data_IF_663967962898
#
_entry.id   IF_663967962898
#
_cell.length_a   1.000
_cell.length_b   1.000
_cell.length_c   1.000
_cell.angle_alpha   90.00
_cell.angle_beta   90.00
_cell.angle_gamma   90.00
#
_symmetry.space_group_name_H-M   'P 1'
#
loop_
_entity.id
_entity.type
_entity.pdbx_description
1 polymer ?
#
# COMPACT_ATOMS: atom_id res chain seq x y z
N UNK A 1 -11.98 -14.28 -17.13
CA UNK A 1 -10.76 -12.91 -16.49
C UNK A 1 -11.19 -12.16 -15.68
N UNK A 2 -11.04 -12.13 -14.50
CA UNK A 2 -11.45 -11.35 -13.54
C UNK A 2 -10.92 -9.90 -14.04
N UNK A 3 -11.78 -8.92 -13.72
CA UNK A 3 -11.61 -7.46 -13.79
C UNK A 3 -12.28 -6.46 -12.51
N UNK A 4 -11.60 -5.12 -11.99
CA UNK A 4 -12.00 -4.54 -10.76
C UNK A 4 -12.93 -3.26 -11.88
N UNK A 5 -14.16 -3.23 -11.14
CA UNK A 5 -15.43 -2.33 -11.56
C UNK A 5 -14.98 -1.16 -10.57
N UNK A 6 -14.91 -0.17 -11.55
CA UNK A 6 -14.89 1.53 -10.79
C UNK A 6 -16.42 1.68 -10.42
N UNK A 7 -16.50 1.88 -9.14
CA UNK A 7 -17.32 3.11 -9.14
C UNK A 7 -17.64 4.49 -9.79
N UNK A 8 -19.05 4.64 -9.59
CA UNK A 8 -19.16 5.61 -11.04
C UNK A 8 -18.88 7.10 -9.69
N UNK A 9 -18.73 7.24 -8.49
CA UNK A 9 -18.93 8.18 -7.82
C UNK A 9 -16.96 8.63 -7.88
N UNK A 10 -16.09 8.16 -8.58
CA UNK A 10 -15.07 8.23 -8.85
C UNK A 10 -14.27 9.79 -9.59
N UNK A 11 -13.30 10.43 -8.86
CA UNK A 11 -12.67 9.90 -7.93
C UNK A 11 -12.95 10.39 -6.73
N UNK A 12 -12.96 9.84 -5.73
CA UNK A 12 -13.85 9.45 -4.07
C UNK A 12 -13.43 10.50 -3.43
N UNK A 13 -11.87 11.07 -3.40
CA UNK A 13 -10.72 11.48 -2.82
C UNK A 13 -10.41 12.64 -3.97
N UNK A 14 -10.44 13.94 -3.99
CA UNK A 14 -9.26 14.85 -4.82
C UNK A 14 -8.25 15.67 -3.40
N UNK A 15 -7.56 16.41 -3.83
CA UNK A 15 -7.07 17.62 -3.19
C UNK A 15 -8.08 18.86 -2.48
N UNK A 16 -8.16 18.90 -1.56
CA UNK A 16 -8.48 19.98 -0.55
C UNK A 16 -8.28 21.64 -0.76
N UNK A 17 -8.76 22.35 0.03
CA UNK A 17 -8.13 23.59 0.26
C UNK A 17 -7.07 23.56 1.76
N UNK A 18 -7.02 22.27 2.08
CA UNK A 18 -6.25 22.39 3.24
C UNK A 18 -4.63 22.81 2.67
N UNK A 19 -3.81 23.51 3.42
CA UNK A 19 -2.68 23.85 2.57
C UNK A 19 -1.65 21.94 2.84
N UNK A 20 -1.84 21.52 3.46
CA UNK A 20 -1.40 20.27 3.52
C UNK A 20 -1.41 19.26 2.59
N UNK A 21 -2.73 19.25 1.56
CA UNK A 21 -3.22 18.36 0.91
C UNK A 21 -3.87 19.25 -0.13
N UNK A 22 -3.54 20.25 -0.25
CA UNK A 22 -3.97 20.75 -1.31
C UNK A 22 -3.34 20.99 -2.76
N UNK A 23 -2.35 19.85 -2.85
CA UNK A 23 -1.73 19.54 -4.55
C UNK A 23 -2.13 17.91 -4.46
N UNK A 24 -2.05 16.87 -4.28
CA UNK A 24 -1.81 15.47 -4.03
C UNK A 24 -2.45 15.13 -2.71
N UNK A 25 -3.47 13.64 -3.15
CA UNK A 25 -3.89 12.71 -2.09
C UNK A 25 -3.96 11.80 -2.98
N UNK A 26 -3.51 10.37 -2.26
CA UNK A 26 -3.30 9.28 -3.18
C UNK A 26 -2.37 8.26 -1.98
N UNK A 27 -2.58 6.82 -2.74
CA UNK A 27 -1.80 5.69 -2.43
C UNK A 27 -2.31 5.14 -0.74
N UNK A 28 -3.94 5.12 -1.06
CA UNK A 28 -4.49 4.96 0.50
C UNK A 28 -4.19 3.14 1.24
N UNK A 29 -3.66 3.43 2.21
CA UNK A 29 -4.04 2.31 3.36
C UNK A 29 -5.58 2.51 3.61
N UNK A 30 -6.18 0.60 3.89
CA UNK A 30 -7.70 1.06 4.34
C UNK A 30 -8.22 -0.09 5.33
N UNK A 31 -8.65 -0.06 6.07
CA UNK A 31 -9.13 -1.00 7.15
C UNK A 31 -10.44 -0.41 7.57
N UNK A 32 -11.27 -1.57 8.03
CA UNK A 32 -12.77 -1.30 8.95
C UNK A 32 -12.55 -1.05 10.43
N UNK A 33 -13.09 0.10 10.88
CA UNK A 33 -13.41 0.03 11.84
C UNK A 33 -14.84 0.11 12.66
N UNK A 34 -15.19 -1.02 13.25
CA UNK A 34 -16.44 -0.95 13.66
C UNK A 34 -17.40 -0.85 12.22
N UNK A 35 -18.17 -0.11 12.34
CA UNK A 35 -18.95 0.19 11.34
C UNK A 35 -18.44 1.14 10.09
N UNK A 36 -16.99 1.25 10.36
CA UNK A 36 -16.67 2.32 9.24
C UNK A 36 -15.73 1.99 8.47
N UNK A 37 -15.50 2.56 7.05
CA UNK A 37 -14.17 2.26 7.10
C UNK A 37 -13.24 3.60 6.70
N UNK A 38 -12.29 2.99 7.19
CA UNK A 38 -10.69 4.24 7.56
C UNK A 38 -10.00 4.32 6.28
N UNK A 39 -9.73 5.17 5.63
CA UNK A 39 -8.56 5.37 4.75
C UNK A 39 -7.41 6.42 5.58
N UNK A 40 -6.37 5.83 5.73
CA UNK A 40 -4.64 7.13 6.02
C UNK A 40 -4.52 6.94 4.18
N UNK A 41 -4.37 7.74 3.98
CA UNK A 41 -4.04 8.71 2.99
C UNK A 41 -2.83 9.53 2.86
N UNK A 42 -1.83 9.13 1.84
CA UNK A 42 -0.92 10.00 1.51
C UNK A 42 -1.31 11.28 1.23
N UNK A 43 -0.31 12.48 1.69
CA UNK A 43 -1.45 13.77 1.25
C UNK A 43 -0.11 14.84 0.98
N UNK A 44 0.22 15.53 -0.47
CA UNK A 44 1.27 17.09 -0.30
C UNK A 44 0.66 18.02 0.01
N UNK A 45 0.93 19.24 0.10
CA UNK A 45 0.66 20.56 -0.12
C UNK A 45 1.67 21.19 -1.06
N UNK A 46 0.80 22.32 -1.98
CA UNK A 46 1.70 23.30 -2.55
C UNK A 46 2.56 23.77 -2.30
N UNK A 47 3.98 23.91 -2.68
CA UNK A 47 5.22 24.45 -2.13
C UNK A 47 5.73 23.83 -0.56
N UNK A 48 5.08 22.48 -0.55
CA UNK A 48 5.38 21.58 0.76
C UNK A 48 6.12 20.52 -0.32
N UNK A 49 7.39 20.15 0.27
CA UNK A 49 7.90 18.75 -0.36
C UNK A 49 7.34 17.80 0.36
N UNK A 50 7.21 17.74 1.80
CA UNK A 50 6.78 17.10 2.56
C UNK A 50 5.83 15.79 2.50
N UNK A 51 5.82 14.78 2.24
CA UNK A 51 4.29 13.89 2.27
C UNK A 51 4.09 13.83 3.93
N UNK A 52 2.75 13.67 4.28
CA UNK A 52 1.94 13.61 5.15
C UNK A 52 1.11 12.14 5.16
N UNK A 53 0.38 11.70 6.25
CA UNK A 53 -0.97 11.10 6.21
C UNK A 53 -1.77 11.44 6.82
N UNK A 54 -3.31 11.48 5.88
CA UNK A 54 -4.49 12.36 6.23
C UNK A 54 -5.49 10.62 6.93
N UNK A 55 -6.65 11.20 7.34
CA UNK A 55 -7.67 10.30 7.63
C UNK A 55 -8.71 10.88 6.75
N UNK A 56 -9.40 9.39 6.59
CA UNK A 56 -10.90 10.24 5.92
C UNK A 56 -11.34 8.64 6.74
N UNK A 57 -12.73 9.04 6.50
CA UNK A 57 -13.76 7.44 7.11
C UNK A 57 -14.98 7.74 6.32
N UNK A 58 -15.90 6.85 6.03
CA UNK A 58 -17.05 6.33 5.13
C UNK A 58 -18.00 5.54 6.39
N UNK A 59 -18.96 5.29 5.97
CA UNK A 59 -19.99 4.19 6.11
C UNK A 59 -20.51 3.30 5.44
N UNK A 60 -20.51 3.55 4.40
CA UNK A 60 -20.41 3.45 2.38
C UNK A 60 -19.18 2.95 2.38
N UNK A 61 -18.11 3.34 2.07
CA UNK A 61 -16.90 3.01 1.64
C UNK A 61 -16.60 3.66 0.00
N UNK A 62 -17.73 4.90 0.24
CA UNK A 62 -17.80 5.50 -1.16
C UNK A 62 -17.09 7.31 -0.49
N UNK A 63 -18.44 7.69 0.29
CA UNK A 63 -18.91 8.98 0.44
C UNK A 63 -17.83 8.94 1.84
N UNK A 64 -16.48 10.15 1.75
CA UNK A 64 -15.54 9.98 3.13
C UNK A 64 -15.56 11.50 3.62
N UNK A 65 -15.39 11.32 4.80
CA UNK A 65 -15.53 12.32 5.51
C UNK A 65 -14.05 12.56 6.19
N UNK A 66 -13.22 14.16 5.32
CA UNK A 66 -11.89 14.12 5.81
C UNK A 66 -11.81 14.40 7.20
N UNK A 67 -10.55 14.24 8.19
CA UNK A 67 -9.99 15.14 9.30
C UNK A 67 -9.33 16.43 8.47
N UNK A 68 -9.51 17.33 9.36
CA UNK A 68 -8.59 18.60 9.13
C UNK A 68 -7.28 18.58 9.15
N UNK A 69 -6.90 18.06 10.17
CA UNK A 69 -5.08 17.88 10.47
C UNK A 69 -5.42 16.71 9.71
N UNK A 70 -3.64 16.88 9.64
CA UNK A 70 -2.74 15.13 9.10
C UNK A 70 -2.86 14.45 10.66
N UNK A 71 -3.30 12.79 10.22
CA UNK A 71 -3.38 11.98 10.74
C UNK A 71 -1.75 11.68 11.38
N UNK A 72 -0.96 11.66 10.69
CA UNK A 72 0.44 11.67 10.96
C UNK A 72 1.38 12.59 9.83
N UNK A 73 1.94 13.88 10.96
CA UNK A 73 3.15 14.50 9.91
C UNK A 73 4.33 14.00 9.09
N UNK A 74 5.05 12.88 9.80
CA UNK A 74 6.36 12.67 9.81
C UNK A 74 7.10 13.62 10.44
N UNK A 75 8.58 13.58 9.84
CA UNK A 75 9.54 14.50 10.13
C UNK A 75 9.94 14.77 12.09
N UNK A 76 9.67 13.57 12.71
CA UNK A 76 9.85 13.48 14.13
C UNK A 76 11.36 12.93 14.06
N UNK A 77 11.60 12.20 13.25
CA UNK A 77 12.92 11.52 13.01
C UNK A 77 13.44 11.98 11.85
N UNK A 78 15.18 11.57 11.99
CA UNK A 78 15.65 11.86 10.66
C UNK A 78 15.60 11.38 9.26
N UNK A 79 14.86 9.74 9.51
CA UNK A 79 14.88 9.10 8.66
C UNK A 79 13.39 9.77 7.94
N UNK A 80 12.84 10.62 7.94
CA UNK A 80 11.65 11.23 7.38
C UNK A 80 11.60 12.47 7.43
N UNK A 81 13.08 13.07 7.03
CA UNK A 81 13.02 14.28 6.31
C UNK A 81 12.54 14.75 5.38
N UNK A 82 12.22 14.03 4.40
CA UNK A 82 11.54 14.14 3.26
C UNK A 82 9.98 13.86 3.29
N UNK A 83 9.46 12.87 4.59
CA UNK A 83 7.99 13.00 4.70
C UNK A 83 8.13 11.79 4.67
N UNK A 84 6.84 11.06 4.78
CA UNK A 84 6.19 9.39 5.01
C UNK A 84 5.23 9.19 4.13
N UNK A 85 5.55 8.16 3.18
CA UNK A 85 4.59 7.53 1.93
C UNK A 85 3.78 6.59 1.94
N UNK A 86 2.81 6.02 1.31
CA UNK A 86 2.25 4.84 1.18
C UNK A 86 2.08 4.16 1.72
N UNK A 87 1.09 4.50 3.01
CA UNK A 87 0.72 3.69 4.52
C UNK A 87 0.00 2.80 3.68
N UNK A 88 0.22 1.30 4.61
CA UNK A 88 -0.78 0.14 4.93
C UNK A 88 -1.01 -0.14 6.20
N UNK A 89 -2.10 -0.51 6.53
CA UNK A 89 -2.77 -0.40 8.02
C UNK A 89 -3.30 -2.15 8.40
N UNK A 90 -3.06 -2.41 9.00
CA UNK A 90 -3.68 -3.61 9.41
C UNK A 90 -3.96 -4.09 10.88
N UNK A 91 -4.99 -4.65 11.47
CA UNK A 91 -5.07 -4.82 13.13
C UNK A 91 -4.93 -6.55 13.52
N UNK A 92 -3.75 -6.48 14.26
CA UNK A 92 -3.39 -7.84 14.75
C UNK A 92 -3.65 -7.54 16.60
N UNK A 93 -4.53 -8.47 16.95
CA UNK A 93 -5.26 -8.07 18.36
C UNK A 93 -5.85 -6.62 18.73
N UNK A 94 -5.73 -5.99 19.43
CA UNK A 94 -6.70 -4.71 19.85
C UNK A 94 -5.65 -3.09 19.18
N UNK A 95 -4.14 -3.87 18.29
CA UNK A 95 -3.48 -2.51 18.11
C UNK A 95 -3.45 -2.67 16.34
N UNK A 96 -3.40 -1.48 15.90
CA UNK A 96 -3.49 -1.21 14.75
C UNK A 96 -2.05 -1.30 14.00
N UNK A 97 -1.72 -1.66 13.28
CA UNK A 97 -0.19 -1.42 12.83
C UNK A 97 0.02 -0.76 11.46
N UNK A 98 0.71 0.35 11.32
CA UNK A 98 1.05 0.99 10.01
C UNK A 98 2.33 1.25 9.67
N UNK A 99 2.76 0.15 8.58
CA UNK A 99 3.67 0.27 7.58
C UNK A 99 3.85 1.42 6.66
N UNK A 100 4.97 2.37 6.51
CA UNK A 100 4.82 3.19 5.76
C UNK A 100 6.33 3.77 5.08
N UNK A 101 6.48 4.21 4.09
CA UNK A 101 8.06 4.29 3.49
C UNK A 101 8.49 5.86 4.52
N UNK A 102 9.43 5.44 5.29
CA UNK A 102 10.36 7.07 5.54
C UNK A 102 11.13 7.59 4.37
N UNK A 103 10.82 8.43 4.35
CA UNK A 103 12.33 9.51 3.04
C UNK A 103 12.92 9.87 3.74
N UNK A 104 14.01 10.38 3.72
CA UNK A 104 15.23 11.43 3.67
C UNK A 104 16.26 11.36 2.83
N UNK A 105 16.24 12.61 3.59
CA UNK A 105 17.89 12.81 1.92
C UNK A 105 19.18 12.34 1.82
N UNK A 106 19.30 11.98 0.96
CA UNK A 106 20.84 11.36 1.08
C UNK A 106 21.13 10.97 -0.37
N UNK A 107 22.64 11.72 -0.29
CA UNK A 107 22.77 12.15 -1.53
C UNK A 107 23.89 10.84 -1.93
N UNK A 108 24.32 10.16 -1.04
CA UNK A 108 24.88 8.37 -1.79
C UNK A 108 23.86 7.70 -2.23
N UNK A 109 22.47 7.81 -2.48
CA UNK A 109 21.80 6.68 -3.24
C UNK A 109 21.89 7.19 -4.61
N UNK A 110 22.65 6.15 -5.10
CA UNK A 110 22.69 6.51 -7.01
C UNK A 110 21.56 5.31 -7.62
N UNK A 111 20.52 5.13 -7.27
CA UNK A 111 19.16 4.35 -7.64
C UNK A 111 18.67 4.97 -8.22
N UNK A 112 18.92 5.14 -10.08
CA UNK A 112 17.88 6.42 -10.64
C UNK A 112 16.37 6.61 -10.01
N UNK A 113 15.87 6.02 -9.36
CA UNK A 113 14.06 6.10 -9.20
C UNK A 113 14.34 6.99 -7.91
N UNK A 114 15.32 6.66 -6.75
CA UNK A 114 15.46 7.77 -5.69
C UNK A 114 16.66 8.10 -5.84
N UNK A 115 17.12 8.69 -6.66
CA UNK A 115 18.37 9.53 -6.63
C UNK A 115 18.78 10.60 -5.66
N UNK A 116 19.55 10.82 -4.50
CA UNK A 116 18.89 11.90 -3.53
C UNK A 116 18.59 11.57 -2.22
N UNK A 117 17.72 10.12 -2.41
CA UNK A 117 16.51 9.99 -1.54
C UNK A 117 16.73 8.37 -0.93
N UNK A 118 16.75 8.53 0.81
CA UNK A 118 16.67 6.82 1.00
C UNK A 118 15.16 6.78 1.70
N UNK A 119 14.61 5.95 0.84
CA UNK A 119 13.34 5.42 1.36
C UNK A 119 13.72 4.25 2.44
N UNK A 120 12.90 3.68 3.55
CA UNK A 120 13.00 2.89 4.64
C UNK A 120 11.85 2.53 5.04
N UNK A 121 11.73 1.21 5.17
CA UNK A 121 10.93 0.61 5.24
C UNK A 121 10.58 1.04 7.91
N UNK A 122 9.36 1.58 7.79
CA UNK A 122 8.68 2.57 9.15
C UNK A 122 7.82 1.79 9.68
N UNK A 123 7.42 1.69 10.74
CA UNK A 123 6.38 1.28 11.47
C UNK A 123 5.72 2.27 12.95
N UNK A 124 4.57 2.80 12.82
CA UNK A 124 4.06 3.06 13.76
C UNK A 124 2.67 2.31 14.00
N UNK A 125 2.28 2.09 15.77
CA UNK A 125 0.96 1.75 15.97
C UNK A 125 0.11 2.82 16.64
N UNK A 126 -1.00 2.25 16.49
CA UNK A 126 -1.99 2.73 17.53
C UNK A 126 -3.06 2.13 17.83
N UNK A 127 -4.03 2.03 18.61
CA UNK A 127 -5.24 1.98 19.13
C UNK A 127 -6.51 2.61 19.13
N UNK A 128 -6.54 3.59 18.56
CA UNK A 128 -7.26 4.96 18.97
C UNK A 128 -7.01 5.67 17.77
N UNK A 129 -6.52 5.52 16.78
CA UNK A 129 -5.86 6.77 15.84
C UNK A 129 -5.85 8.21 16.02
N UNK A 130 -5.35 8.57 17.82
CA UNK A 130 -4.96 9.58 18.24
C UNK A 130 -3.64 9.81 18.82
N UNK A 131 -3.40 8.30 19.39
CA UNK A 131 -1.81 8.37 20.31
C UNK A 131 -1.08 7.36 19.18
N UNK A 132 -0.07 7.50 19.26
CA UNK A 132 0.81 6.65 18.48
C UNK A 132 2.36 6.07 18.91
N UNK A 133 2.17 4.59 19.11
CA UNK A 133 3.92 4.39 19.14
C UNK A 133 4.61 4.21 17.80
N UNK A 134 5.59 4.61 17.71
CA UNK A 134 6.22 4.63 16.61
C UNK A 134 7.64 3.83 16.90
N UNK A 135 8.00 2.85 15.97
CA UNK A 135 9.21 2.18 15.73
C UNK A 135 10.13 2.34 14.99
N UNK A 136 9.94 3.75 14.87
CA UNK A 136 11.06 4.15 13.09
C UNK A 136 11.24 3.11 12.30
N UNK A 137 12.40 3.42 11.53
CA UNK A 137 13.13 1.84 10.68
C UNK A 137 13.07 0.78 11.22
N UNK A 138 12.33 -0.03 10.52
CA UNK A 138 12.35 -1.76 11.08
C UNK A 138 13.08 -2.47 10.73
N UNK A 139 13.47 -2.27 9.41
CA UNK A 139 14.21 -2.87 8.59
C UNK A 139 15.46 -1.83 8.02
N UNK A 140 16.71 -1.66 9.09
CA UNK A 140 17.76 -0.90 9.12
C UNK A 140 18.73 -1.39 7.85
N UNK A 141 19.76 -0.02 6.86
CA UNK A 141 20.11 -0.58 6.19
C UNK A 141 19.75 -0.94 5.00
N UNK A 142 18.45 -1.00 4.80
CA UNK A 142 17.50 -1.14 3.58
C UNK A 142 17.30 -0.50 2.18
N UNK A 143 17.55 -0.22 1.60
CA UNK A 143 16.59 0.84 0.40
C UNK A 143 15.31 -0.03 0.26
N UNK A 144 14.41 0.30 0.81
CA UNK A 144 12.93 -0.45 0.91
C UNK A 144 11.67 -0.02 1.06
N UNK A 145 10.66 -0.57 0.38
CA UNK A 145 9.16 0.10 0.32
C UNK A 145 8.13 -0.90 0.29
N UNK A 146 6.64 -0.52 0.40
CA UNK A 146 5.21 -1.35 0.05
C UNK A 146 5.86 -2.76 1.44
N UNK A 147 5.84 -2.45 2.60
CA UNK A 147 5.94 -3.59 3.76
C UNK A 147 4.46 -3.51 3.85
N UNK A 148 4.08 -4.46 4.32
CA UNK A 148 2.91 -4.70 5.07
C UNK A 148 2.56 -6.65 6.22
N UNK A 149 2.11 -6.11 6.98
CA UNK A 149 1.92 -7.41 7.38
C UNK A 149 0.70 -8.18 7.45
N UNK A 150 1.24 -9.35 7.61
CA UNK A 150 0.13 -10.35 7.85
C UNK A 150 -1.03 -10.39 9.02
N UNK A 151 -2.38 -10.29 8.82
CA UNK A 151 -3.51 -9.50 9.66
C UNK A 151 -3.25 -10.17 11.35
N UNK A 152 -2.28 -10.93 11.21
CA UNK A 152 -2.46 -12.53 12.67
C UNK A 152 -0.86 -12.84 12.52
N UNK A 153 -0.36 -13.02 13.63
CA UNK A 153 0.73 -13.61 14.09
C UNK A 153 0.29 -15.29 13.69
N UNK A 154 1.32 -15.80 13.38
CA UNK A 154 1.55 -17.26 12.91
C UNK A 154 2.52 -17.96 13.87
N UNK A 155 2.15 -18.99 14.30
CA UNK A 155 2.94 -19.56 15.23
C UNK A 155 3.82 -18.27 15.98
N UNK A 156 2.85 -17.81 16.97
CA UNK A 156 3.65 -16.18 17.91
C UNK A 156 4.29 -15.76 17.52
N UNK A 157 4.47 -15.52 16.07
CA UNK A 157 5.60 -14.90 15.07
C UNK A 157 4.76 -13.37 14.01
N UNK A 158 5.19 -12.44 13.79
CA UNK A 158 4.89 -11.81 13.38
C UNK A 158 5.75 -12.27 11.42
N UNK A 159 4.51 -11.80 10.57
CA UNK A 159 5.08 -12.05 9.25
C UNK A 159 4.57 -10.88 8.80
N UNK A 160 5.99 -10.52 7.80
CA UNK A 160 5.70 -9.69 6.96
C UNK A 160 6.16 -9.49 5.33
N UNK A 161 5.61 -9.13 4.16
CA UNK A 161 6.37 -8.91 3.12
C UNK A 161 6.66 -7.37 2.76
N UNK A 162 7.63 -7.25 2.20
CA UNK A 162 8.27 -6.07 1.56
C UNK A 162 9.12 -6.05 0.60
N UNK A 163 9.08 -4.82 -0.14
CA UNK A 163 10.14 -5.05 -1.12
C UNK A 163 11.54 -4.19 -1.25
N UNK A 164 12.26 -5.07 -1.22
CA UNK A 164 13.69 -4.62 -1.10
C UNK A 164 14.06 -3.79 -2.82
N UNK A 165 15.04 -2.84 -2.54
CA UNK A 165 15.59 -2.18 -3.98
C UNK A 165 14.35 -1.78 -4.96
N UNK A 166 14.39 -2.56 -6.25
CA UNK A 166 13.43 -1.38 -7.32
C UNK A 166 12.33 -2.68 -7.35
N UNK A 167 12.15 -4.11 -7.07
CA UNK A 167 10.92 -5.04 -7.44
C UNK A 167 11.27 -6.22 -6.86
N UNK A 168 11.69 -6.54 -5.78
CA UNK A 168 12.09 -7.63 -5.58
C UNK A 168 11.22 -7.94 -4.12
N UNK A 169 10.30 -8.92 -3.95
CA UNK A 169 9.53 -8.65 -2.67
C UNK A 169 9.98 -9.94 -2.24
N UNK A 170 10.21 -9.76 -0.77
CA UNK A 170 10.51 -10.64 0.50
C UNK A 170 9.29 -10.57 1.73
N UNK A 171 9.43 -12.03 2.19
CA UNK A 171 8.82 -12.16 3.32
C UNK A 171 9.75 -12.66 3.99
N UNK A 172 9.93 -12.46 5.63
CA UNK A 172 10.15 -11.81 6.37
C UNK A 172 9.85 -12.43 7.57
N UNK A 173 9.66 -13.28 8.67
CA UNK A 173 9.32 -13.44 10.06
C UNK A 173 9.98 -12.91 11.47
N UNK A 174 9.78 -12.46 12.72
CA UNK A 174 9.98 -11.86 14.13
C UNK A 174 8.89 -12.07 14.98
N UNK A 175 9.81 -12.52 16.01
CA UNK A 175 9.11 -12.53 17.24
C UNK A 175 9.05 -11.32 17.84
N UNK A 176 9.31 -10.06 17.60
CA UNK A 176 9.31 -8.51 18.01
C UNK A 176 9.51 -7.94 16.76
N UNK A 177 9.14 -6.36 16.91
CA UNK A 177 8.91 -5.66 15.33
C UNK A 177 9.59 -4.78 15.18
N UNK A 178 11.11 -4.92 15.37
CA UNK A 178 12.35 -4.35 15.09
C UNK A 178 13.50 -5.37 14.82
N UNK A 179 13.37 -6.80 14.88
CA UNK A 179 14.32 -8.04 14.47
C UNK A 179 14.05 -9.02 13.87
N UNK A 180 14.33 -8.54 12.63
CA UNK A 180 13.34 -9.70 11.11
C UNK A 180 14.39 -10.76 10.64
N UNK A 181 14.11 -11.65 10.61
CA UNK A 181 14.80 -12.93 10.47
C UNK A 181 14.74 -14.00 9.34
N UNK A 182 15.21 -14.44 8.68
CA UNK A 182 14.72 -14.97 7.51
C UNK A 182 14.30 -14.70 6.28
N UNK A 183 14.68 -13.88 5.94
CA UNK A 183 14.20 -13.00 5.12
C UNK A 183 14.50 -13.77 3.30
N UNK A 184 13.74 -13.92 2.63
CA UNK A 184 13.28 -14.84 1.53
C UNK A 184 12.53 -14.00 0.60
N UNK A 185 13.30 -14.34 -0.82
CA UNK A 185 12.65 -13.83 -1.82
C UNK A 185 11.27 -14.46 -2.28
N UNK A 186 10.38 -13.86 -2.47
CA UNK A 186 8.80 -14.65 -2.71
C UNK A 186 8.41 -14.22 -4.50
N UNK A 187 8.52 -13.62 -4.80
CA UNK A 187 8.78 -12.88 -6.36
C UNK A 187 9.24 -11.46 -6.61
N UNK A 188 9.52 -11.29 -7.92
CA UNK A 188 10.35 -10.39 -9.00
C UNK A 188 9.32 -10.41 -10.00
N UNK A 189 10.04 -9.51 -10.97
CA UNK A 189 9.22 -8.98 -11.98
C UNK A 189 9.23 -10.30 -12.97
N UNK A 190 8.28 -10.23 -13.82
CA UNK A 190 8.13 -11.40 -15.13
C UNK A 190 8.87 -10.87 -16.46
N UNK A 191 9.67 -11.37 -17.38
CA UNK A 191 10.09 -11.22 -18.04
C UNK A 191 9.03 -11.12 -19.10
N UNK A 192 8.98 -10.24 -20.19
CA UNK A 192 8.13 -10.29 -21.12
C UNK A 192 6.57 -9.81 -20.76
N UNK A 193 6.40 -9.47 -19.87
CA UNK A 193 4.82 -9.52 -18.97
C UNK A 193 4.54 -8.20 -18.80
N UNK A 194 3.46 -7.71 -18.16
CA UNK A 194 2.71 -6.58 -17.66
C UNK A 194 3.67 -6.19 -16.78
N UNK A 195 3.98 -7.09 -15.83
CA UNK A 195 5.04 -6.48 -14.41
C UNK A 195 6.47 -6.62 -14.69
N UNK A 196 7.10 -6.79 -15.68
CA UNK A 196 7.77 -6.89 -16.72
C UNK A 196 9.60 -5.74 -15.87
N UNK A 197 9.03 -4.69 -15.35
CA UNK A 197 10.12 -3.64 -14.61
C UNK A 197 10.03 -3.90 -13.54
N UNK A 198 8.98 -3.15 -12.74
CA UNK A 198 8.40 -3.53 -11.32
C UNK A 198 7.32 -3.95 -10.74
N UNK A 199 8.22 -4.58 -9.43
CA UNK A 199 6.51 -5.04 -8.80
C UNK A 199 6.65 -5.02 -7.36
N UNK A 200 5.17 -4.53 -6.75
CA UNK A 200 6.05 -4.74 -5.46
C UNK A 200 3.79 -4.87 -4.33
N UNK A 201 4.10 -5.41 -3.18
CA UNK A 201 2.53 -5.48 -2.70
C UNK A 201 2.05 -4.17 -2.39
N UNK A 202 0.78 -4.71 -2.66
CA UNK A 202 -0.28 -3.51 -2.27
C UNK A 202 -0.84 -3.52 -0.77
N UNK A 203 -1.92 -3.70 -0.45
CA UNK A 203 -2.17 -3.74 1.25
C UNK A 203 -2.03 -5.02 1.37
N UNK A 204 -2.28 -5.14 2.80
CA UNK A 204 -1.72 -6.26 3.52
C UNK A 204 -2.67 -7.82 3.03
N UNK A 205 -2.05 -8.84 3.05
CA UNK A 205 -2.69 -10.23 2.40
C UNK A 205 -3.43 -10.16 3.44
N UNK A 206 -4.89 -10.69 2.81
CA UNK A 206 -5.67 -11.52 3.01
C UNK A 206 -6.21 -12.74 3.29
N UNK A 207 -6.31 -13.25 4.41
CA UNK A 207 -6.59 -14.54 4.57
C UNK A 207 -7.73 -15.39 4.10
N UNK A 208 -7.53 -16.03 3.20
CA UNK A 208 -9.07 -17.28 2.35
C UNK A 208 -8.75 -18.47 2.71
N UNK A 209 -10.22 -19.51 2.41
CA UNK A 209 -10.15 -20.55 2.19
C UNK A 209 -8.85 -21.47 1.09
N UNK A 210 -8.49 -20.16 0.35
CA UNK A 210 -7.45 -20.75 -1.11
C UNK A 210 -5.73 -20.36 -0.35
N UNK A 211 -5.81 -20.07 0.44
CA UNK A 211 -4.22 -19.32 0.98
C UNK A 211 -4.50 -17.91 1.10
N UNK A 212 -3.29 -16.91 0.90
CA UNK A 212 -3.42 -15.95 1.11
C UNK A 212 -3.27 -15.11 0.06
N UNK A 213 -4.37 -14.44 0.26
CA UNK A 213 -4.78 -13.74 -1.18
C UNK A 213 -4.06 -11.96 -1.26
N UNK A 214 -3.39 -11.57 -2.14
CA UNK A 214 -2.50 -10.17 -2.49
C UNK A 214 -3.23 -9.69 -3.57
N UNK A 215 -3.18 -7.99 -3.44
CA UNK A 215 -3.21 -7.51 -4.83
C UNK A 215 -1.89 -7.18 -4.90
N UNK A 216 -1.29 -7.02 -5.96
CA UNK A 216 0.03 -6.20 -6.29
C UNK A 216 0.37 -5.52 -7.14
N UNK A 217 1.16 -4.89 -7.42
CA UNK A 217 1.07 -3.97 -8.82
C UNK A 217 2.28 -4.29 -9.59
N UNK A 218 2.16 -3.90 -10.71
CA UNK A 218 3.18 -4.11 -11.42
C UNK A 218 3.29 -3.03 -12.23
N UNK A 219 4.22 -2.83 -13.16
CA UNK A 219 4.92 -2.05 -13.94
C UNK A 219 5.47 -2.55 -15.45
N UNK A 220 4.92 -2.11 -16.17
CA UNK A 220 5.76 -2.66 -17.86
C UNK A 220 6.82 -1.73 -18.14
N UNK A 221 7.29 -1.83 -18.98
CA UNK A 221 8.19 -0.81 -20.26
C UNK A 221 7.76 0.14 -20.63
N UNK A 222 6.44 0.97 -20.74
CA UNK A 222 5.89 2.18 -21.00
C UNK A 222 5.87 2.63 -19.54
N UNK A 223 5.81 2.16 -18.44
CA UNK A 223 5.98 2.53 -17.57
C UNK A 223 4.66 2.91 -16.62
N UNK A 224 3.93 1.89 -17.41
CA UNK A 224 2.24 1.30 -16.95
C UNK A 224 2.25 1.21 -15.73
N UNK A 225 1.70 1.20 -14.75
CA UNK A 225 1.19 0.37 -13.72
C UNK A 225 -0.19 -0.32 -13.82
N UNK A 226 0.13 -1.42 -13.43
CA UNK A 226 -1.34 -2.34 -13.63
C UNK A 226 -1.56 -3.03 -11.93
N UNK A 227 -2.68 -3.59 -11.68
CA UNK A 227 -2.53 -4.55 -10.18
C UNK A 227 -3.07 -5.84 -10.87
N UNK A 228 -2.32 -6.68 -10.35
CA UNK A 228 -2.92 -8.15 -10.44
C UNK A 228 -2.90 -8.76 -9.16
N UNK A 229 -3.07 -9.64 -8.73
CA UNK A 229 -3.84 -10.43 -8.15
C UNK A 229 -2.84 -11.86 -7.55
N UNK A 230 -2.72 -12.26 -6.54
CA UNK A 230 -1.89 -13.49 -6.39
C UNK A 230 -1.78 -14.43 -5.06
N UNK A 231 -2.00 -15.52 -4.93
CA UNK A 231 -2.12 -16.39 -3.78
C UNK A 231 -1.12 -16.91 -3.28
N UNK A 232 -0.65 -16.81 -2.12
CA UNK A 232 0.20 -17.65 -1.52
C UNK A 232 -0.38 -18.91 -0.51
N UNK A 233 0.42 -19.65 -0.15
CA UNK A 233 0.01 -21.19 0.39
C UNK A 233 0.00 -20.64 2.04
N UNK A 234 -1.20 -21.08 2.37
CA UNK A 234 -1.18 -20.57 4.17
C UNK A 234 0.18 -20.65 4.85
N UNK A 235 0.36 -22.11 4.76
CA UNK A 235 1.80 -22.33 5.78
C UNK A 235 2.81 -21.67 5.28
N UNK A 236 3.02 -21.61 4.04
CA UNK A 236 4.18 -21.24 3.32
C UNK A 236 4.23 -20.14 2.77
N UNK A 237 4.32 -19.23 2.71
CA UNK A 237 4.08 -17.82 1.85
C UNK A 237 5.13 -17.60 0.93
N UNK A 238 6.13 -18.36 1.12
CA UNK A 238 7.10 -18.24 0.03
C UNK A 238 6.36 -19.13 -1.12
N UNK A 239 5.91 -19.85 -1.55
CA UNK A 239 4.99 -20.96 -2.28
C UNK A 239 4.15 -19.98 -2.63
N UNK A 240 4.36 -19.50 -4.17
CA UNK A 240 2.86 -18.68 -4.84
C UNK A 240 2.20 -20.14 -5.66
N UNK A 241 0.85 -20.16 -5.27
CA UNK A 241 -0.07 -21.00 -5.81
C UNK A 241 -0.83 -20.22 -6.75
N UNK A 242 -0.87 -19.23 -7.48
CA UNK A 242 -1.25 -18.22 -8.02
C UNK A 242 -0.77 -17.30 -8.43
N UNK A 243 -0.44 -16.67 -9.65
CA UNK A 243 -0.06 -15.13 -9.49
C UNK A 243 -0.89 -14.76 -11.50
N UNK A 244 -1.66 -13.81 -11.35
CA UNK A 244 -2.44 -13.10 -12.76
C UNK A 244 -1.93 -13.27 -13.99
N UNK A 245 -1.74 -13.44 -14.89
CA UNK A 245 -0.93 -13.38 -16.20
C UNK A 245 -1.39 -12.52 -16.14
N UNK A 246 -2.39 -11.51 -16.70
CA UNK A 246 -2.90 -10.56 -16.81
C UNK A 246 -3.18 -9.64 -15.74
N UNK A 247 -2.97 -8.36 -15.81
CA UNK A 247 -3.76 -7.47 -14.71
C UNK A 247 -5.06 -7.05 -14.81
N UNK A 248 -5.60 -7.43 -13.76
CA UNK A 248 -7.63 -7.53 -13.36
C UNK A 248 -7.23 -5.68 -13.37
N UNK A 249 -6.21 -4.77 -13.03
CA UNK A 249 -7.11 -3.48 -13.22
C UNK A 249 -5.77 -2.36 -14.07
N UNK A 250 -6.25 -1.70 -14.48
CA UNK A 250 -5.40 -1.08 -15.65
C UNK A 250 -5.45 0.76 -15.50
N UNK A 251 -4.75 1.85 -15.63
CA UNK A 251 -5.18 3.19 -16.29
C UNK A 251 -6.13 2.78 -17.26
N UNK A 252 -7.23 3.22 -17.17
CA UNK A 252 -8.28 4.29 -18.72
C UNK A 252 -8.82 5.28 -18.48
N UNK A 253 -9.26 5.97 -17.29
CA UNK A 253 -9.85 6.84 -17.25
C UNK A 253 -8.71 8.50 -17.26
N UNK A 254 -9.09 9.45 -17.78
CA UNK A 254 -7.69 10.09 -17.71
C UNK A 254 -7.48 11.06 -16.74
N UNK A 255 -8.12 10.82 -15.61
CA UNK A 255 -7.69 11.28 -14.46
C UNK A 255 -6.99 10.21 -13.78
N UNK A 256 -6.53 8.88 -14.15
CA UNK A 256 -5.84 7.89 -14.33
C UNK A 256 -4.37 7.73 -14.97
N UNK A 257 -4.39 8.36 -16.05
CA UNK A 257 -3.79 8.78 -17.23
C UNK A 257 -2.86 9.71 -16.93
N UNK A 258 -3.18 10.90 -16.23
CA UNK A 258 -2.75 12.00 -16.35
C UNK A 258 -2.64 12.74 -14.84
N UNK A 259 -1.82 12.91 -14.35
CA UNK A 259 -1.19 13.22 -12.78
C UNK A 259 -0.20 14.03 -12.65
N UNK A 260 0.47 13.91 -11.15
CA UNK A 260 1.76 13.89 -11.13
C UNK A 260 2.74 13.13 -11.40
N UNK A 261 2.15 11.42 -11.56
CA UNK A 261 2.63 10.57 -12.07
C UNK A 261 1.91 9.92 -12.91
N UNK A 262 1.79 9.79 -14.29
CA UNK A 262 1.09 9.12 -15.57
C UNK A 262 1.05 7.65 -15.73
N UNK A 263 -0.12 7.31 -15.50
CA UNK A 263 -0.77 5.77 -16.21
C UNK A 263 -0.28 5.26 -14.85
N UNK A 264 -0.91 5.59 -13.52
CA UNK A 264 -0.47 5.10 -12.67
C UNK A 264 -2.48 4.38 -11.67
N UNK A 265 -2.52 3.27 -11.49
CA UNK A 265 -3.16 2.55 -10.37
C UNK A 265 -2.41 1.80 -9.56
N UNK A 266 -2.62 2.26 -8.21
CA UNK A 266 -1.80 1.79 -7.30
C UNK A 266 -2.43 1.79 -5.92
N UNK A 267 -2.71 0.54 -5.14
CA UNK A 267 -3.14 0.51 -3.64
C UNK A 267 -2.51 0.09 -3.01
N UNK A 268 -2.83 0.20 -1.63
CA UNK A 268 -1.94 -0.03 -0.61
C UNK A 268 -3.02 -0.39 0.70
N UNK A 269 -4.67 -0.06 0.09
CA UNK A 269 -5.73 -0.57 0.99
C UNK A 269 -6.87 -1.41 0.06
N UNK A 270 -7.06 -2.72 0.62
CA UNK A 270 -8.66 -3.39 0.36
C UNK A 270 -9.39 -3.49 1.43
N UNK A 271 -10.46 -3.62 1.37
CA UNK A 271 -11.00 -3.97 2.32
C UNK A 271 -12.52 -4.99 1.79
N UNK A 272 -13.15 -5.78 2.95
CA UNK A 272 -14.03 -6.72 2.63
C UNK A 272 -15.46 -6.21 2.66
N UNK A 273 -16.59 -6.02 2.12
CA UNK A 273 -17.53 -5.58 2.43
C UNK A 273 -18.74 -5.90 1.69
N UNK A 274 -19.72 -6.61 2.13
CA UNK A 274 -21.06 -7.06 1.60
C UNK A 274 -20.56 -7.97 0.55
N UNK A 275 -20.24 -9.40 0.52
CA UNK A 275 -19.40 -9.99 -0.64
C UNK A 275 -18.54 -9.38 -1.22
N UNK A 276 -17.98 -8.09 -1.60
CA UNK A 276 -16.83 -7.57 -2.22
C UNK A 276 -15.67 -7.12 -1.67
N UNK A 277 -14.46 -7.39 -2.18
CA UNK A 277 -13.20 -6.41 -2.00
C UNK A 277 -13.86 -5.14 -3.04
N UNK A 278 -13.61 -4.28 -1.54
CA UNK A 278 -13.26 -2.73 -2.40
C UNK A 278 -11.84 -2.41 -2.06
N UNK A 279 -11.44 -2.17 -3.62
CA UNK A 279 -9.63 -1.88 -3.49
C UNK A 279 -9.95 -0.42 -4.20
N UNK A 280 -8.85 0.49 -2.72
CA UNK A 280 -8.73 1.73 -3.05
C UNK A 280 -7.38 2.27 -3.54
N UNK A 281 -7.33 3.08 -4.42
CA UNK A 281 -6.02 2.98 -5.15
C UNK A 281 -5.98 4.58 -5.77
N UNK A 282 -4.46 5.32 -5.55
CA UNK A 282 -4.46 6.35 -5.87
C UNK A 282 -4.02 6.17 -7.48
N UNK A 283 -4.42 7.03 -8.33
CA UNK A 283 -4.39 7.51 -9.68
C UNK A 283 -3.81 8.42 -10.08
N UNK A 284 -3.07 8.46 -11.21
CA UNK A 284 -1.97 9.41 -11.65
C UNK A 284 -0.85 9.76 -10.54
N UNK A 285 -0.92 9.44 -8.96
CA UNK A 285 -0.45 9.92 -7.67
C UNK A 285 -0.72 11.53 -7.20
N UNK A 286 -2.23 11.47 -8.22
CA UNK A 286 -2.86 12.44 -7.96
C UNK A 286 -4.24 12.62 -7.06
N UNK A 287 -4.88 11.32 -7.31
CA UNK A 287 -6.26 11.49 -6.38
C UNK A 287 -6.49 9.93 -6.00
N UNK A 288 -7.67 9.70 -5.10
CA UNK A 288 -7.99 8.50 -5.05
C UNK A 288 -9.46 8.25 -5.14
N UNK A 289 -9.64 6.96 -5.94
CA UNK A 289 -10.29 5.88 -6.54
C UNK A 289 -10.68 4.77 -5.54
N UNK A 290 -12.11 4.55 -6.14
CA UNK A 290 -12.08 2.88 -5.61
C UNK A 290 -13.11 2.19 -6.85
N UNK A 291 -12.48 0.77 -6.53
CA UNK A 291 -13.14 -0.17 -7.51
C UNK A 291 -13.29 -1.43 -7.11
N UNK A 292 -14.14 -2.47 -7.16
CA UNK A 292 -14.86 -3.18 -6.95
C UNK A 292 -14.79 -4.69 -7.43
N UNK A 293 -14.77 -5.73 -6.70
CA UNK A 293 -14.59 -6.93 -7.43
C UNK A 293 -15.27 -8.18 -6.53
N UNK A 294 -16.13 -8.71 -6.81
CA UNK A 294 -16.90 -10.05 -6.32
C UNK A 294 -16.13 -10.83 -5.56
N UNK A 295 -16.10 -11.10 -4.35
CA UNK A 295 -14.86 -12.04 -3.46
C UNK A 295 -15.13 -13.66 -4.05
N UNK A 296 -16.06 -13.90 -4.57
CA UNK A 296 -16.58 -15.50 -5.56
C UNK A 296 -15.17 -15.25 -6.53
N UNK A 297 -15.58 -14.53 -7.07
CA UNK A 297 -14.67 -14.30 -8.86
C UNK A 297 -13.17 -14.38 -8.69
N UNK A 298 -12.71 -13.66 -7.85
CA UNK A 298 -11.40 -14.26 -7.07
C UNK A 298 -11.05 -15.29 -6.37
N UNK A 299 -11.94 -15.77 -5.62
CA UNK A 299 -11.62 -17.26 -5.49
C UNK A 299 -11.70 -18.22 -6.31
N UNK A 300 -12.54 -17.82 -7.15
CA UNK A 300 -12.41 -19.33 -8.15
C UNK A 300 -11.36 -18.94 -9.47
N UNK A 301 -10.43 -18.25 -9.37
CA UNK A 301 -9.40 -18.21 -10.20
C UNK A 301 -8.53 -19.19 -10.45
N UNK A 302 -8.40 -20.43 -9.17
CA UNK A 302 -7.70 -21.29 -9.44
C UNK A 302 -8.20 -22.51 -8.64
#
# INVERSE_FOLDING_TARGET
MVKLVRAKENPILTPSDLSWENMLVFNPGAIMVEDKVYLIYRAMGKGDPHSRLGLATSRDGIHFERKKDPLYSGGGHPDESLGIEDPRIVKIDDTYYITYTAVSEDHEVEVTIWKGKRPQIALSTTKDFKTFVDYDVIIPNLLGKNASFFPKKINGEYWLLYRAGVGKTYFAKSTSLTHWQNAHQVFEQRSGMWDSVRTGIGPPPIETEKGWLLFYHGVDHTNKYGLGIMFLDRQNPRKILYRSPEPIFEPVEDWEKYGYVNNVVFTCGVIEKDDLYYVYYGAADHVIGVATVEKKLVLNLF
#
